data_IF_069362300020
#
_entry.id   IF_069362300020
#
_cell.length_a   1.000
_cell.length_b   1.000
_cell.length_c   1.000
_cell.angle_alpha   90.00
_cell.angle_beta   90.00
_cell.angle_gamma   90.00
#
_symmetry.space_group_name_H-M   'P 1'
#
loop_
_entity.id
_entity.type
_entity.pdbx_description
1 polymer ?
#
# COMPACT_ATOMS: atom_id res chain seq x y z
N UNK A 1 -9.59 -72.81 -16.32
CA UNK A 1 -8.91 -72.75 -15.05
C UNK A 1 -9.42 -71.86 -14.10
N UNK A 2 -9.51 -72.16 -12.95
CA UNK A 2 -9.00 -71.85 -10.93
C UNK A 2 -10.07 -70.04 -11.00
N UNK A 3 -10.45 -69.83 -10.24
CA UNK A 3 -10.63 -70.51 -9.01
C UNK A 3 -12.74 -70.08 -8.51
N UNK A 4 -12.92 -70.62 -7.05
CA UNK A 4 -13.04 -70.88 -5.62
C UNK A 4 -13.33 -69.22 -5.27
N UNK A 5 -14.73 -68.60 -4.98
CA UNK A 5 -15.38 -69.46 -3.37
C UNK A 5 -15.07 -68.65 -2.62
N UNK A 6 -16.15 -67.99 -1.72
CA UNK A 6 -16.51 -67.86 -0.37
C UNK A 6 -17.00 -66.29 0.21
N UNK A 7 -18.53 -67.21 0.62
CA UNK A 7 -19.09 -66.69 1.63
C UNK A 7 -18.38 -65.45 2.92
N UNK A 8 -19.53 -64.94 3.30
CA UNK A 8 -20.12 -64.66 4.81
C UNK A 8 -20.56 -63.25 5.34
N UNK A 9 -22.10 -63.34 5.84
CA UNK A 9 -22.79 -62.80 6.20
C UNK A 9 -22.65 -61.54 7.46
N UNK A 10 -22.56 -60.26 7.33
CA UNK A 10 -24.38 -59.85 8.00
C UNK A 10 -24.66 -60.72 9.56
N UNK A 11 -24.56 -59.10 10.17
CA UNK A 11 -25.85 -59.13 11.53
C UNK A 11 -25.09 -57.55 12.14
N UNK A 12 -25.91 -56.32 12.00
CA UNK A 12 -27.06 -56.10 12.19
C UNK A 12 -27.65 -55.86 13.81
N UNK A 13 -28.50 -55.07 13.89
CA UNK A 13 -28.94 -54.26 15.44
C UNK A 13 -28.46 -53.43 16.04
N UNK A 14 -28.45 -52.20 17.03
CA UNK A 14 -29.69 -51.63 17.41
C UNK A 14 -29.30 -50.97 18.30
N UNK A 15 -29.30 -49.66 18.44
CA UNK A 15 -30.65 -48.84 18.95
C UNK A 15 -30.31 -48.46 20.46
N UNK A 16 -30.10 -47.06 20.69
CA UNK A 16 -30.85 -46.35 22.39
C UNK A 16 -29.19 -46.29 23.24
N UNK A 17 -29.30 -45.10 23.54
CA UNK A 17 -29.69 -44.41 24.74
C UNK A 17 -28.84 -43.35 25.20
N UNK A 18 -28.67 -41.87 25.05
CA UNK A 18 -28.45 -41.02 26.13
C UNK A 18 -28.61 -41.49 27.41
N UNK A 19 -28.16 -40.74 28.30
CA UNK A 19 -28.04 -39.54 28.92
C UNK A 19 -27.07 -39.00 29.59
N UNK A 20 -27.17 -37.17 29.56
CA UNK A 20 -26.65 -36.33 30.32
C UNK A 20 -27.53 -35.73 31.48
N UNK A 21 -27.06 -35.92 32.80
CA UNK A 21 -27.41 -34.97 33.62
C UNK A 21 -26.01 -34.24 34.64
N UNK A 22 -25.51 -33.24 34.72
CA UNK A 22 -25.33 -32.49 35.70
C UNK A 22 -25.11 -32.90 37.47
N UNK A 23 -24.91 -31.92 38.22
CA UNK A 23 -24.39 -30.64 38.23
C UNK A 23 -23.46 -30.28 39.67
N UNK A 24 -23.00 -28.97 39.43
CA UNK A 24 -23.07 -27.89 40.28
C UNK A 24 -21.56 -28.00 41.79
N UNK A 25 -20.95 -27.00 41.97
CA UNK A 25 -20.67 -26.22 43.17
C UNK A 25 -20.25 -26.35 44.01
N UNK A 26 -18.90 -25.71 44.88
CA UNK A 26 -19.45 -25.08 45.56
C UNK A 26 -17.78 -23.92 46.02
N UNK A 27 -17.46 -22.75 46.21
CA UNK A 27 -16.98 -22.45 47.38
C UNK A 27 -15.75 -21.99 47.65
N UNK A 28 -15.17 -20.88 46.99
CA UNK A 28 -13.90 -19.96 48.06
C UNK A 28 -13.30 -20.11 49.11
N UNK A 29 -12.40 -19.14 49.06
CA UNK A 29 -10.94 -19.16 49.43
C UNK A 29 -10.24 -18.88 51.05
N UNK A 30 -9.00 -18.47 51.59
CA UNK A 30 -7.94 -17.96 50.97
C UNK A 30 -6.97 -17.77 51.33
N UNK A 31 -5.75 -17.42 51.04
CA UNK A 31 -4.41 -16.22 51.49
C UNK A 31 -3.66 -15.77 50.54
N UNK A 32 -3.44 -14.69 50.01
CA UNK A 32 -2.28 -13.57 51.11
C UNK A 32 -0.79 -14.09 51.18
N UNK A 33 0.23 -13.73 49.61
CA UNK A 33 1.47 -13.11 50.18
C UNK A 33 1.84 -11.80 49.18
N UNK A 34 2.44 -10.91 49.74
CA UNK A 34 2.52 -9.36 49.48
C UNK A 34 4.31 -9.92 49.04
N UNK A 35 4.50 -8.33 48.66
CA UNK A 35 6.09 -7.93 48.16
C UNK A 35 6.20 -7.82 46.56
N UNK A 36 7.56 -7.26 46.29
CA UNK A 36 6.60 -5.75 45.88
C UNK A 36 7.47 -5.74 44.75
N UNK A 37 7.07 -3.89 44.10
CA UNK A 37 7.90 -3.28 42.38
C UNK A 37 9.40 -3.44 43.02
N UNK A 38 10.14 -3.43 41.80
CA UNK A 38 11.29 -2.48 41.60
C UNK A 38 11.32 -1.10 40.93
N UNK A 39 11.45 0.15 41.98
CA UNK A 39 12.28 0.76 40.98
C UNK A 39 14.10 0.30 41.17
N UNK A 40 14.45 0.96 39.93
CA UNK A 40 15.72 1.01 39.37
C UNK A 40 16.15 2.31 38.59
N UNK A 41 15.96 3.30 39.29
CA UNK A 41 17.34 4.86 38.66
C UNK A 41 17.98 4.48 38.23
N UNK A 42 18.56 4.69 36.89
CA UNK A 42 19.74 4.91 36.39
C UNK A 42 20.32 5.58 36.30
N UNK A 43 21.90 5.79 37.50
CA UNK A 43 22.99 6.90 37.38
C UNK A 43 23.63 7.03 36.13
N UNK A 44 23.82 8.14 35.38
CA UNK A 44 24.32 8.20 34.14
C UNK A 44 26.22 8.22 34.88
N UNK A 45 26.99 7.74 34.69
CA UNK A 45 28.23 7.85 34.93
C UNK A 45 28.93 8.68 33.85
N UNK A 46 29.79 9.56 34.16
CA UNK A 46 30.65 10.36 33.29
C UNK A 46 31.83 9.76 33.01
N UNK A 47 32.36 10.03 31.37
CA UNK A 47 33.54 9.71 30.92
C UNK A 47 33.97 10.90 31.14
N UNK A 48 35.51 11.59 31.46
CA UNK A 48 36.23 12.28 31.79
C UNK A 48 37.43 12.23 29.74
N UNK A 49 37.62 13.06 29.16
CA UNK A 49 38.61 13.52 28.63
C UNK A 49 39.10 14.59 28.61
N UNK A 50 39.96 14.97 29.61
CA UNK A 50 40.66 15.79 29.23
C UNK A 50 41.03 17.00 27.79
N UNK A 51 41.09 18.47 27.99
CA UNK A 51 41.84 18.74 26.53
C UNK A 51 41.52 20.28 27.62
N UNK A 52 43.31 21.18 27.50
CA UNK A 52 43.44 22.26 27.87
C UNK A 52 43.13 23.54 27.11
N UNK A 53 43.02 24.69 27.91
CA UNK A 53 43.08 26.20 28.28
C UNK A 53 42.30 26.76 27.05
N UNK A 54 42.27 27.60 27.69
CA UNK A 54 42.15 29.16 27.59
C UNK A 54 41.23 29.84 27.92
N UNK A 55 40.71 30.78 28.76
CA UNK A 55 40.93 32.25 29.18
C UNK A 55 39.25 33.20 28.70
N UNK A 56 38.74 33.50 29.22
CA UNK A 56 38.33 34.84 29.82
C UNK A 56 37.46 35.75 30.52
N UNK A 57 37.24 36.17 31.48
CA UNK A 57 36.79 36.96 32.18
C UNK A 57 35.11 37.01 32.15
N UNK A 58 34.31 36.75 33.42
CA UNK A 58 33.50 37.45 34.42
C UNK A 58 32.35 38.26 33.56
N UNK A 59 31.39 37.74 34.47
CA UNK A 59 30.51 38.84 35.61
C UNK A 59 29.78 39.94 34.68
N UNK A 60 28.67 40.56 35.25
CA UNK A 60 27.86 40.31 36.14
C UNK A 60 26.60 40.77 35.84
N UNK A 61 25.42 40.17 36.28
CA UNK A 61 24.44 40.15 37.21
C UNK A 61 22.82 41.14 37.25
N UNK A 62 21.55 40.56 37.49
CA UNK A 62 20.40 41.22 37.46
C UNK A 62 20.19 42.06 37.46
N UNK A 63 18.94 42.44 36.97
CA UNK A 63 18.12 43.13 37.72
C UNK A 63 16.55 43.11 36.62
N UNK A 64 15.30 43.09 37.14
CA UNK A 64 13.65 43.30 36.88
C UNK A 64 13.83 44.58 37.08
N UNK A 65 12.81 45.88 37.05
CA UNK A 65 11.54 45.41 36.51
C UNK A 65 10.87 45.89 35.57
N UNK A 66 9.28 45.61 35.39
CA UNK A 66 8.38 45.74 35.11
C UNK A 66 7.58 47.17 34.82
N UNK A 67 7.21 48.23 34.04
CA UNK A 67 5.46 47.89 33.60
C UNK A 67 5.19 48.43 32.21
N UNK A 68 4.01 47.50 32.00
CA UNK A 68 2.95 47.93 30.58
C UNK A 68 2.55 49.37 30.64
N UNK A 69 1.98 49.84 29.49
CA UNK A 69 0.30 49.36 28.86
C UNK A 69 0.33 49.92 27.58
N UNK A 70 -0.70 48.79 26.96
CA UNK A 70 -1.74 49.48 26.26
C UNK A 70 -1.40 50.18 24.20
N UNK A 71 -1.61 49.50 23.52
CA UNK A 71 -2.95 49.81 22.08
C UNK A 71 -2.45 48.94 21.05
N UNK A 72 -3.97 48.31 20.79
CA UNK A 72 -4.96 48.97 19.99
C UNK A 72 -4.61 49.53 18.80
N UNK A 73 -4.81 48.62 17.48
CA UNK A 73 -5.19 49.06 16.11
C UNK A 73 -5.49 47.75 15.41
N UNK A 74 -6.94 47.57 14.84
CA UNK A 74 -7.16 46.82 13.81
C UNK A 74 -6.76 48.08 12.33
N UNK A 75 -6.95 47.83 11.22
CA UNK A 75 -7.38 48.35 9.84
C UNK A 75 -8.05 47.34 9.10
N UNK A 76 -8.59 47.78 8.42
CA UNK A 76 -9.16 47.00 7.25
C UNK A 76 -9.58 47.66 5.73
N UNK A 77 -9.75 47.03 4.56
CA UNK A 77 -10.17 48.08 3.51
C UNK A 77 -9.76 49.17 2.57
N UNK A 78 -9.65 49.69 1.41
CA UNK A 78 -10.62 49.03 0.59
C UNK A 78 -10.41 49.23 -0.69
N UNK A 79 -10.81 48.73 -2.19
CA UNK A 79 -11.00 49.16 -3.42
C UNK A 79 -11.18 49.84 -3.75
N UNK A 80 -10.67 51.11 -4.83
CA UNK A 80 -11.48 51.90 -5.86
C UNK A 80 -10.93 51.75 -7.19
N UNK A 81 -11.94 51.84 -7.94
CA UNK A 81 -12.44 51.97 -9.24
C UNK A 81 -12.81 53.66 -10.12
N UNK A 82 -11.94 53.32 -11.25
CA UNK A 82 -12.23 54.85 -11.73
C UNK A 82 -11.68 54.70 -13.36
N UNK A 83 -12.41 55.24 -14.51
CA UNK A 83 -12.49 55.17 -15.73
C UNK A 83 -12.72 56.04 -16.02
N UNK A 84 -11.86 57.45 -17.16
CA UNK A 84 -12.60 57.24 -18.81
C UNK A 84 -11.36 58.26 -19.42
N UNK A 85 -11.66 58.46 -20.48
CA UNK A 85 -11.75 59.09 -21.75
C UNK A 85 -10.11 60.10 -22.05
N UNK A 86 -10.09 59.60 -23.52
CA UNK A 86 -8.54 59.86 -24.37
C UNK A 86 -9.05 61.47 -25.07
N UNK A 87 -8.00 62.21 -26.11
CA UNK A 87 -8.10 61.73 -27.48
C UNK A 87 -6.43 62.35 -27.87
N UNK A 88 -5.95 61.57 -29.03
CA UNK A 88 -5.04 61.45 -30.06
C UNK A 88 -4.40 62.36 -30.96
N UNK A 89 -3.44 62.82 -31.70
CA UNK A 89 -1.76 62.14 -31.80
C UNK A 89 -0.82 63.61 -32.67
N UNK A 90 -0.05 63.42 -32.89
CA UNK A 90 0.74 62.76 -33.39
C UNK A 90 2.49 63.10 -32.84
N UNK A 91 3.15 62.13 -32.77
CA UNK A 91 4.52 61.86 -33.85
C UNK A 91 5.18 61.02 -33.50
N UNK A 92 6.25 60.68 -34.46
CA UNK A 92 7.08 58.92 -35.34
C UNK A 92 8.01 59.14 -33.80
N UNK A 93 8.94 58.20 -33.87
CA UNK A 93 9.79 57.27 -34.05
C UNK A 93 10.06 55.70 -33.71
N UNK A 94 10.95 55.28 -33.85
CA UNK A 94 11.04 53.83 -34.26
C UNK A 94 11.69 53.63 -33.33
N UNK A 95 12.00 51.67 -32.90
CA UNK A 95 13.08 50.71 -32.39
C UNK A 95 12.76 51.01 -30.44
N UNK A 96 12.07 49.76 -29.92
CA UNK A 96 12.14 48.93 -28.96
C UNK A 96 11.78 47.73 -28.44
N UNK A 97 12.86 46.62 -28.62
CA UNK A 97 12.23 45.29 -28.37
C UNK A 97 11.67 45.01 -27.02
N UNK A 98 10.91 43.85 -27.13
CA UNK A 98 10.68 43.16 -25.89
C UNK A 98 9.37 43.85 -24.74
N UNK A 99 8.35 43.53 -24.91
CA UNK A 99 7.46 42.87 -23.76
C UNK A 99 6.24 42.64 -24.51
N UNK A 100 5.73 41.54 -25.08
CA UNK A 100 4.69 41.02 -24.74
C UNK A 100 4.56 39.51 -24.88
N UNK A 101 4.08 39.38 -23.03
CA UNK A 101 3.05 38.06 -22.49
C UNK A 101 2.77 38.59 -21.54
N UNK A 102 1.71 38.46 -21.39
CA UNK A 102 0.50 38.40 -20.22
C UNK A 102 -0.41 39.50 -20.86
N UNK A 103 -1.71 39.05 -21.94
CA UNK A 103 -3.36 39.61 -21.62
C UNK A 103 -3.89 38.17 -22.18
N UNK A 104 -4.19 37.11 -21.39
CA UNK A 104 -5.37 36.37 -21.80
C UNK A 104 -5.31 35.15 -20.48
N UNK A 105 -5.75 35.31 -19.59
CA UNK A 105 -5.56 34.52 -17.98
C UNK A 105 -7.32 34.22 -17.57
N UNK A 106 -8.72 34.88 -17.61
CA UNK A 106 -9.92 34.88 -17.15
C UNK A 106 -11.22 34.22 -18.27
N UNK A 107 -10.42 34.69 -19.20
CA UNK A 107 -11.67 33.94 -19.94
C UNK A 107 -11.72 32.56 -21.00
N UNK A 108 -10.11 31.84 -20.59
CA UNK A 108 -10.17 30.96 -20.81
C UNK A 108 -10.33 30.09 -19.86
N UNK A 109 -10.35 30.14 -18.19
CA UNK A 109 -10.13 29.08 -17.17
C UNK A 109 -11.87 29.05 -17.59
N UNK A 110 -12.71 30.07 -17.75
CA UNK A 110 -13.83 29.98 -17.25
C UNK A 110 -14.71 29.39 -18.43
N UNK A 111 -14.07 29.15 -19.75
CA UNK A 111 -14.72 28.85 -20.51
C UNK A 111 -14.45 27.32 -21.06
N UNK A 112 -13.30 26.55 -19.67
CA UNK A 112 -13.24 25.41 -18.96
C UNK A 112 -14.01 24.66 -18.47
N UNK A 113 -14.27 25.80 -17.54
CA UNK A 113 -15.37 24.96 -16.56
C UNK A 113 -16.33 24.63 -17.13
N UNK A 114 -16.61 25.44 -17.78
CA UNK A 114 -18.48 25.79 -18.56
C UNK A 114 -17.90 24.01 -19.43
N UNK A 115 -17.00 23.81 -20.28
CA UNK A 115 -16.39 22.83 -21.14
C UNK A 115 -16.55 21.34 -20.28
N UNK A 116 -16.06 21.57 -19.12
CA UNK A 116 -16.03 20.32 -17.91
C UNK A 116 -17.11 20.41 -17.79
N UNK A 117 -18.41 21.14 -17.14
CA UNK A 117 -19.82 20.78 -16.76
C UNK A 117 -20.47 19.93 -18.09
N UNK A 118 -20.30 20.47 -19.07
CA UNK A 118 -21.00 19.90 -20.51
C UNK A 118 -20.48 18.19 -20.79
N UNK A 119 -18.73 18.37 -20.27
CA UNK A 119 -18.36 17.18 -20.54
C UNK A 119 -18.40 16.28 -19.43
N UNK A 120 -19.02 16.51 -18.08
CA UNK A 120 -19.67 15.52 -17.00
C UNK A 120 -21.04 15.46 -17.38
N UNK A 121 -22.18 16.09 -17.53
CA UNK A 121 -23.24 15.84 -17.85
C UNK A 121 -23.74 15.22 -19.16
N UNK A 122 -22.67 15.40 -20.40
CA UNK A 122 -23.08 14.47 -21.37
C UNK A 122 -22.56 13.14 -21.19
N UNK A 123 -21.19 12.72 -20.15
CA UNK A 123 -21.58 11.85 -19.85
C UNK A 123 -22.41 10.87 -18.71
N UNK A 124 -23.26 11.47 -18.09
CA UNK A 124 -24.13 11.84 -17.14
C UNK A 124 -25.74 11.51 -17.97
N UNK A 125 -25.65 11.92 -19.33
CA UNK A 125 -26.20 11.62 -20.32
C UNK A 125 -26.70 10.27 -21.50
N UNK A 126 -26.68 9.36 -21.22
CA UNK A 126 -26.94 8.02 -22.37
C UNK A 126 -28.04 8.67 -23.10
N UNK A 127 -27.51 9.16 -23.95
CA UNK A 127 -28.08 9.70 -25.23
C UNK A 127 -28.47 8.24 -26.28
N UNK A 128 -29.67 7.69 -25.92
CA UNK A 128 -29.99 7.56 -27.32
C UNK A 128 -30.45 8.75 -28.46
N UNK A 129 -30.22 8.61 -29.20
CA UNK A 129 -30.21 9.07 -30.52
C UNK A 129 -31.71 8.98 -31.08
N UNK A 130 -32.91 10.20 -30.98
CA UNK A 130 -33.87 9.65 -31.58
C UNK A 130 -34.30 9.44 -32.98
N UNK A 131 -34.47 8.13 -32.64
CA UNK A 131 -34.75 8.00 -34.15
C UNK A 131 -36.19 7.97 -34.72
N UNK A 132 -36.45 8.75 -35.83
CA UNK A 132 -37.32 8.89 -36.79
C UNK A 132 -38.10 7.19 -37.42
N UNK A 133 -39.40 6.53 -36.75
CA UNK A 133 -39.79 5.78 -37.76
C UNK A 133 -39.29 5.92 -39.12
N UNK A 134 -38.62 4.93 -39.46
CA UNK A 134 -38.13 5.26 -40.85
C UNK A 134 -37.33 5.23 -41.44
N UNK A 135 -36.15 5.86 -40.80
CA UNK A 135 -34.85 6.36 -41.35
C UNK A 135 -34.20 5.38 -41.59
N UNK A 136 -33.60 5.30 -42.92
CA UNK A 136 -32.68 4.09 -43.81
C UNK A 136 -31.03 4.89 -43.89
N UNK A 137 -30.30 4.21 -43.29
CA UNK A 137 -29.13 4.95 -43.89
C UNK A 137 -28.74 3.62 -45.18
N UNK A 138 -27.88 4.80 -46.11
CA UNK A 138 -27.32 4.65 -46.96
C UNK A 138 -25.44 4.78 -46.53
N UNK A 139 -25.20 3.41 -47.04
CA UNK A 139 -23.70 3.57 -47.10
C UNK A 139 -23.04 4.35 -47.82
N UNK A 140 -22.12 5.08 -47.86
CA UNK A 140 -21.21 6.05 -48.11
C UNK A 140 -20.48 5.40 -48.51
N UNK A 141 -19.84 4.94 -49.81
CA UNK A 141 -18.77 4.14 -50.01
C UNK A 141 -17.09 5.39 -50.10
N UNK A 142 -16.74 5.63 -48.75
CA UNK A 142 -15.08 6.02 -49.09
C UNK A 142 -14.02 5.28 -49.03
N UNK A 143 -13.13 5.15 -49.19
CA UNK A 143 -12.14 4.60 -49.54
C UNK A 143 -11.03 4.30 -48.39
N UNK A 144 -10.32 3.09 -48.62
CA UNK A 144 -10.03 2.02 -47.52
C UNK A 144 -8.61 2.65 -46.53
N UNK A 145 -9.15 3.53 -45.46
CA UNK A 145 -8.38 4.19 -44.14
C UNK A 145 -8.29 3.31 -43.53
N UNK A 146 -6.91 2.48 -42.56
CA UNK A 146 -7.07 2.49 -41.43
C UNK A 146 -7.96 2.20 -40.50
N UNK A 147 -8.10 1.39 -39.35
CA UNK A 147 -9.48 1.66 -38.33
C UNK A 147 -9.01 2.75 -37.61
N UNK A 148 -10.56 3.75 -37.18
CA UNK A 148 -10.56 4.57 -36.87
C UNK A 148 -9.89 4.32 -35.15
N UNK A 149 -9.87 3.25 -34.95
CA UNK A 149 -9.73 2.94 -33.38
C UNK A 149 -8.04 3.49 -33.39
N UNK A 150 -7.20 2.88 -34.00
CA UNK A 150 -5.78 3.57 -33.93
C UNK A 150 -5.70 4.83 -34.37
N UNK A 151 -6.14 5.98 -35.03
CA UNK A 151 -5.96 7.47 -35.16
C UNK A 151 -6.51 7.93 -34.09
N UNK A 152 -7.66 7.57 -33.14
CA UNK A 152 -8.34 8.08 -31.93
C UNK A 152 -7.17 8.22 -30.86
N UNK A 153 -6.57 6.84 -30.96
CA UNK A 153 -5.13 7.03 -29.70
C UNK A 153 -4.09 7.52 -30.42
N UNK A 154 -3.48 7.92 -31.30
CA UNK A 154 -2.01 8.63 -31.83
C UNK A 154 -2.47 10.28 -32.53
N UNK A 155 -4.00 10.98 -32.24
CA UNK A 155 -4.05 11.91 -32.96
C UNK A 155 -4.89 12.92 -32.18
N UNK A 156 -5.42 12.57 -31.12
CA UNK A 156 -6.60 13.45 -30.19
C UNK A 156 -5.81 13.58 -28.18
N UNK A 157 -5.26 14.61 -28.50
CA UNK A 157 -4.94 15.06 -27.31
C UNK A 157 -4.83 14.57 -25.97
N UNK A 158 -3.72 13.83 -25.95
CA UNK A 158 -3.05 12.92 -24.82
C UNK A 158 -3.14 13.73 -23.71
N UNK A 159 -3.34 14.83 -23.78
CA UNK A 159 -3.16 15.86 -22.60
C UNK A 159 -4.70 15.54 -22.07
N UNK A 160 -5.57 15.36 -22.75
CA UNK A 160 -7.06 14.87 -21.98
C UNK A 160 -7.32 13.50 -21.61
N UNK A 161 -6.49 13.06 -22.32
CA UNK A 161 -6.69 11.46 -21.62
C UNK A 161 -5.63 11.28 -20.61
N UNK A 162 -4.85 11.93 -20.88
CA UNK A 162 -4.15 11.77 -18.76
C UNK A 162 -4.40 12.59 -17.81
N UNK A 163 -5.57 13.98 -18.03
CA UNK A 163 -6.39 14.98 -17.22
C UNK A 163 -7.56 13.41 -17.30
N UNK A 164 -8.21 12.90 -18.12
CA UNK A 164 -9.27 11.66 -17.34
C UNK A 164 -8.97 10.92 -16.81
N UNK A 165 -7.58 10.27 -17.29
CA UNK A 165 -7.06 9.07 -16.34
C UNK A 165 -6.50 9.68 -14.80
N UNK A 166 -6.20 11.11 -14.54
CA UNK A 166 -5.81 10.99 -13.24
C UNK A 166 -7.53 11.50 -12.12
N UNK A 167 -8.38 12.03 -13.17
CA UNK A 167 -9.30 12.10 -12.13
C UNK A 167 -9.73 10.33 -11.52
N UNK A 168 -9.55 9.45 -12.75
CA UNK A 168 -10.34 7.93 -12.31
C UNK A 168 -9.15 7.74 -11.25
N UNK A 169 -7.82 7.72 -11.61
CA UNK A 169 -6.97 7.49 -10.17
C UNK A 169 -7.49 8.11 -8.94
N UNK A 170 -7.55 9.61 -9.07
CA UNK A 170 -7.92 10.13 -7.55
C UNK A 170 -9.39 9.58 -7.35
N UNK A 171 -10.31 8.96 -7.96
CA UNK A 171 -11.59 8.74 -7.70
C UNK A 171 -11.74 7.27 -7.04
N UNK A 172 -10.68 6.53 -7.81
CA UNK A 172 -10.18 5.61 -7.24
C UNK A 172 -9.71 4.95 -5.78
N UNK A 173 -8.82 6.28 -5.22
CA UNK A 173 -8.39 6.30 -4.19
C UNK A 173 -9.00 6.78 -3.22
N UNK A 174 -10.04 7.59 -3.49
CA UNK A 174 -10.90 8.46 -2.52
C UNK A 174 -12.24 6.64 -2.18
N UNK A 175 -12.44 6.26 -3.44
CA UNK A 175 -13.38 5.07 -3.17
C UNK A 175 -12.58 3.97 -1.68
N UNK A 176 -11.44 4.04 -2.40
CA UNK A 176 -10.46 2.89 -1.37
C UNK A 176 -10.73 3.58 0.18
N UNK A 177 -10.91 4.99 0.06
CA UNK A 177 -10.23 5.54 1.50
C UNK A 177 -11.50 5.13 2.21
N UNK A 178 -12.62 5.51 1.74
CA UNK A 178 -14.12 4.95 2.08
C UNK A 178 -14.33 3.68 2.41
N UNK A 179 -13.85 2.99 1.67
CA UNK A 179 -14.22 1.59 1.91
C UNK A 179 -13.02 0.98 3.27
N UNK A 180 -12.06 1.80 3.34
CA UNK A 180 -11.22 1.24 4.81
C UNK A 180 -11.84 2.45 5.65
N UNK A 181 -12.32 3.41 5.94
CA UNK A 181 -13.18 3.92 6.63
C UNK A 181 -14.21 3.21 7.31
N UNK A 182 -14.69 2.95 6.06
CA UNK A 182 -16.28 1.82 6.54
C UNK A 182 -15.46 0.08 7.54
N UNK A 183 -14.48 -0.03 7.08
CA UNK A 183 -13.32 -1.16 7.92
C UNK A 183 -13.49 -0.60 9.11
N UNK A 184 -13.55 0.45 9.65
CA UNK A 184 -12.96 0.85 11.13
C UNK A 184 -11.62 1.65 10.90
N UNK A 185 -10.79 2.08 9.86
CA UNK A 185 -9.94 2.64 10.10
C UNK A 185 -9.64 4.09 9.87
N UNK A 186 -8.69 4.89 10.88
CA UNK A 186 -8.91 6.27 11.19
C UNK A 186 -8.91 6.77 9.81
N UNK A 187 -9.12 7.89 9.75
CA UNK A 187 -9.16 8.88 8.38
C UNK A 187 -7.60 9.42 8.15
N UNK A 188 -6.88 9.36 9.04
CA UNK A 188 -5.55 9.72 8.46
C UNK A 188 -4.62 8.33 8.72
N UNK A 189 -4.96 7.35 8.63
CA UNK A 189 -4.19 6.40 8.46
C UNK A 189 -4.39 5.65 7.02
N UNK A 190 -6.16 6.05 6.64
CA UNK A 190 -6.29 5.60 5.88
C UNK A 190 -5.42 6.25 4.49
N UNK A 191 -5.37 7.65 4.69
CA UNK A 191 -5.02 8.81 3.52
C UNK A 191 -3.51 8.57 3.79
N UNK A 192 -2.53 8.11 5.22
CA UNK A 192 -1.22 7.57 4.80
C UNK A 192 -1.12 6.26 3.93
N UNK A 193 -1.41 5.29 4.03
CA UNK A 193 -1.72 4.17 3.72
C UNK A 193 -1.74 3.96 1.91
N UNK A 194 -2.88 4.74 1.89
CA UNK A 194 -3.49 4.72 -0.06
C UNK A 194 -2.45 5.46 -0.74
N UNK A 195 -1.23 6.72 -0.26
CA UNK A 195 -0.80 7.43 -0.78
C UNK A 195 0.75 6.57 -0.79
N UNK A 196 0.69 5.09 -0.59
CA UNK A 196 1.96 4.21 -0.23
C UNK A 196 1.50 3.19 -1.07
N UNK A 197 0.13 3.38 -2.16
CA UNK A 197 -0.12 2.58 -2.65
C UNK A 197 -0.63 2.47 -3.84
N UNK A 198 0.01 3.71 -4.61
CA UNK A 198 -0.29 3.98 -5.97
C UNK A 198 -0.49 2.73 -6.79
N UNK A 199 0.34 2.02 -6.96
CA UNK A 199 0.12 0.93 -8.14
C UNK A 199 -0.93 0.01 -7.62
N UNK A 200 -1.59 0.13 -6.46
CA UNK A 200 -2.96 -1.08 -6.14
C UNK A 200 -3.77 0.08 -6.54
N UNK A 201 -3.94 1.12 -6.38
CA UNK A 201 -4.82 2.30 -6.88
C UNK A 201 -4.99 2.34 -8.65
N UNK A 202 -4.12 2.01 -8.97
CA UNK A 202 -3.77 2.09 -10.80
C UNK A 202 -4.22 0.77 -11.31
N UNK A 203 -4.24 -0.40 -10.89
CA UNK A 203 -4.56 -1.88 -10.27
C UNK A 203 -6.41 -1.49 -10.45
N UNK A 204 -6.74 -0.60 -9.13
CA UNK A 204 -8.45 -0.64 -9.16
C UNK A 204 -8.81 -0.34 -10.41
N UNK A 205 -8.27 1.30 -10.68
CA UNK A 205 -8.84 1.93 -12.06
C UNK A 205 -9.01 0.66 -13.30
N UNK A 206 -7.73 -0.04 -13.65
CA UNK A 206 -7.45 -1.20 -14.66
C UNK A 206 -8.86 -2.09 -14.53
N UNK A 207 -8.84 -2.51 -13.09
CA UNK A 207 -10.20 -3.95 -13.02
C UNK A 207 -11.54 -3.17 -13.25
N UNK A 208 -11.86 -2.26 -12.26
CA UNK A 208 -12.99 -1.26 -12.96
C UNK A 208 -13.34 -1.00 -14.29
N UNK A 209 -12.37 -0.99 -15.02
CA UNK A 209 -12.24 -0.62 -16.71
C UNK A 209 -12.49 -2.19 -17.13
N UNK A 210 -11.76 -2.63 -16.78
CA UNK A 210 -11.95 -4.32 -17.52
C UNK A 210 -13.23 -4.83 -16.91
N UNK A 211 -14.20 -4.70 -16.20
CA UNK A 211 -15.16 -4.96 -15.40
C UNK A 211 -16.41 -4.65 -16.37
N UNK A 212 -16.10 -4.06 -17.24
CA UNK A 212 -17.15 -3.01 -18.31
C UNK A 212 -17.18 -3.92 -19.31
N UNK A 213 -17.01 -5.24 -19.48
CA UNK A 213 -16.99 -5.79 -20.63
C UNK A 213 -17.56 -7.02 -19.97
N UNK A 214 -17.99 -7.29 -18.51
CA UNK A 214 -18.63 -8.16 -18.00
C UNK A 214 -20.28 -7.94 -17.85
N UNK A 215 -21.12 -8.72 -18.51
CA UNK A 215 -22.72 -8.38 -18.50
C UNK A 215 -23.30 -7.75 -17.41
N UNK A 216 -22.84 -8.13 -16.34
CA UNK A 216 -23.25 -8.43 -14.98
C UNK A 216 -23.24 -7.13 -14.29
N UNK A 217 -21.35 -6.20 -14.74
CA UNK A 217 -21.39 -4.85 -14.21
C UNK A 217 -21.08 -4.20 -15.94
N UNK A 218 -21.66 -4.42 -16.64
CA UNK A 218 -21.59 -3.22 -17.75
C UNK A 218 -22.41 -2.35 -17.65
N UNK A 219 -23.62 -2.45 -16.85
CA UNK A 219 -24.70 -1.60 -16.77
C UNK A 219 -24.22 -0.33 -14.92
N UNK A 220 -23.46 -0.57 -14.69
CA UNK A 220 -22.80 -0.28 -13.08
C UNK A 220 -22.16 1.04 -14.04
N UNK A 221 -21.82 2.30 -13.03
CA UNK A 221 -20.88 3.16 -12.75
C UNK A 221 -19.12 2.69 -12.40
N UNK A 222 -18.37 3.56 -13.16
CA UNK A 222 -17.03 2.82 -12.90
C UNK A 222 -16.70 3.25 -11.16
N UNK A 223 -17.59 3.91 -10.54
CA UNK A 223 -17.18 3.55 -8.84
C UNK A 223 -18.24 2.52 -7.99
N UNK A 224 -18.68 2.32 -8.76
CA UNK A 224 -19.61 0.90 -8.11
C UNK A 224 -18.74 -0.33 -8.89
N UNK A 225 -18.26 -0.24 -9.80
CA UNK A 225 -17.22 -1.34 -10.60
C UNK A 225 -16.25 -1.72 -9.51
N UNK A 226 -15.34 -0.08 -9.22
CA UNK A 226 -13.89 0.04 -8.46
C UNK A 226 -14.13 -0.56 -6.85
N UNK A 227 -15.61 -0.22 -6.33
CA UNK A 227 -16.19 -0.54 -5.26
C UNK A 227 -16.47 -2.32 -5.09
N UNK A 228 -16.83 -2.69 -5.89
CA UNK A 228 -17.35 -3.98 -5.96
C UNK A 228 -15.75 -4.67 -6.25
N UNK A 229 -14.87 -4.15 -6.97
CA UNK A 229 -13.16 -4.71 -6.82
C UNK A 229 -12.63 -4.58 -5.54
N UNK A 230 -12.62 -3.50 -4.89
CA UNK A 230 -12.01 -4.01 -3.74
C UNK A 230 -12.76 -4.31 -2.49
N UNK A 231 -14.14 -4.85 -2.73
CA UNK A 231 -14.96 -5.39 -1.61
C UNK A 231 -14.16 -6.94 -1.94
N UNK A 232 -14.15 -7.47 -3.08
CA UNK A 232 -13.54 -8.93 -3.61
C UNK A 232 -12.07 -9.02 -3.52
N UNK A 233 -11.45 -8.30 -3.49
CA UNK A 233 -9.79 -7.88 -3.46
C UNK A 233 -9.91 -8.49 -1.76
N UNK A 234 -10.67 -8.37 -1.07
CA UNK A 234 -10.18 -8.41 0.59
C UNK A 234 -9.10 -7.43 0.81
N UNK A 235 -8.83 -6.92 0.27
CA UNK A 235 -7.77 -5.71 0.73
C UNK A 235 -7.78 -5.39 2.42
N UNK A 236 -9.07 -4.79 2.45
CA UNK A 236 -9.28 -3.96 3.80
C UNK A 236 -9.44 -4.82 5.48
N UNK A 237 -10.14 -6.24 4.99
CA UNK A 237 -9.68 -7.31 6.13
C UNK A 237 -7.84 -7.64 6.33
N UNK A 238 -7.45 -7.70 4.74
CA UNK A 238 -5.91 -7.86 4.41
C UNK A 238 -5.11 -6.50 5.35
N UNK A 239 -5.22 -5.38 5.42
CA UNK A 239 -4.62 -4.18 5.74
C UNK A 239 -4.76 -4.21 7.68
N UNK A 240 -6.20 -4.80 7.82
CA UNK A 240 -6.24 -4.89 9.37
C UNK A 240 -5.51 -5.86 9.74
N UNK A 241 -5.49 -7.41 9.36
CA UNK A 241 -4.61 -8.34 9.85
C UNK A 241 -3.04 -8.23 9.75
N UNK A 242 -2.85 -7.24 8.59
CA UNK A 242 -1.05 -6.61 8.74
C UNK A 242 -0.62 -5.85 9.70
N UNK A 243 -1.64 -5.01 10.23
CA UNK A 243 -1.71 -4.29 11.16
C UNK A 243 -1.23 -4.99 12.38
N UNK A 244 -2.31 -6.02 12.57
CA UNK A 244 -2.05 -6.50 14.02
C UNK A 244 -0.85 -7.76 13.80
N UNK A 245 -0.43 -7.55 12.68
CA UNK A 245 1.17 -8.83 12.91
C UNK A 245 2.19 -7.53 12.77
N UNK A 246 2.24 -6.23 13.76
CA UNK A 246 3.01 -5.73 13.87
C UNK A 246 3.86 -4.70 12.67
N UNK A 247 2.90 -4.96 11.20
CA UNK A 247 3.79 -3.98 10.05
C UNK A 247 3.20 -2.47 9.95
N UNK A 248 4.15 -1.88 9.68
CA UNK A 248 3.72 -0.39 9.31
C UNK A 248 3.02 0.02 8.15
N UNK A 249 2.22 1.12 8.24
CA UNK A 249 1.80 1.68 7.21
C UNK A 249 2.55 1.57 6.00
N UNK A 250 3.89 1.88 5.89
CA UNK A 250 4.70 2.48 4.85
C UNK A 250 4.94 1.01 3.98
N UNK A 251 5.16 -0.38 4.82
CA UNK A 251 5.42 -1.17 4.36
C UNK A 251 4.26 -2.30 4.04
N UNK A 252 3.01 -1.74 4.38
CA UNK A 252 1.63 -2.44 4.18
C UNK A 252 1.41 -2.01 2.51
N UNK A 253 1.86 -0.93 2.20
CA UNK A 253 1.40 -0.24 1.21
C UNK A 253 2.42 -0.49 0.12
N UNK A 254 3.46 -0.72 0.54
CA UNK A 254 4.57 -1.11 -0.39
C UNK A 254 4.59 -3.13 -0.71
N UNK A 255 3.91 -3.54 0.62
CA UNK A 255 3.59 -5.39 0.05
C UNK A 255 2.44 -5.49 -0.87
N UNK A 256 1.48 -4.70 -0.46
CA UNK A 256 0.07 -4.49 -1.28
C UNK A 256 0.22 -4.27 -2.69
N UNK A 257 1.25 -3.22 -2.78
CA UNK A 257 1.50 -2.52 -4.45
C UNK A 257 2.55 -3.59 -5.17
N UNK A 258 3.53 -4.47 -4.63
CA UNK A 258 4.36 -5.58 -4.80
C UNK A 258 3.31 -6.88 -5.75
N UNK A 259 2.28 -6.80 -5.45
CA UNK A 259 1.58 -8.12 -5.47
C UNK A 259 0.39 -7.28 -6.41
N UNK A 260 0.33 -8.34 -7.95
CA UNK A 260 -0.14 -8.10 -8.71
C UNK A 260 -1.65 -8.59 -8.91
N UNK A 261 -2.12 -9.57 -8.06
CA UNK A 261 -3.29 -10.22 -8.20
C UNK A 261 -3.53 -10.86 -6.64
N UNK A 262 -3.40 -12.12 -6.54
CA UNK A 262 -4.33 -12.32 -5.47
C UNK A 262 -3.70 -11.91 -4.27
N UNK A 263 -4.50 -11.16 -3.39
CA UNK A 263 -3.75 -10.60 -2.14
C UNK A 263 -3.48 -11.80 -1.11
N UNK A 264 -4.07 -12.58 -1.20
CA UNK A 264 -4.22 -13.85 -0.40
C UNK A 264 -2.67 -14.24 0.25
N UNK A 265 -2.05 -14.33 -0.45
CA UNK A 265 -0.45 -14.97 -1.09
C UNK A 265 0.43 -14.09 0.21
N UNK A 266 -0.22 -13.22 0.18
CA UNK A 266 0.95 -11.84 1.33
C UNK A 266 0.08 -13.00 2.79
N UNK A 267 -0.95 -13.13 3.05
CA UNK A 267 -1.13 -13.75 4.21
C UNK A 267 -0.62 -15.10 4.66
N UNK A 268 -0.67 -15.70 3.57
CA UNK A 268 -0.37 -17.52 3.54
C UNK A 268 1.52 -17.17 3.57
N UNK A 269 2.32 -16.14 3.03
CA UNK A 269 3.65 -16.29 3.10
C UNK A 269 4.23 -15.66 4.70
N UNK A 270 3.38 -14.85 4.71
CA UNK A 270 3.32 -14.69 6.62
C UNK A 270 3.11 -15.31 7.56
N UNK A 271 2.13 -15.96 7.35
CA UNK A 271 2.20 -17.20 8.40
C UNK A 271 3.24 -18.25 8.23
N UNK A 272 3.59 -18.17 6.99
CA UNK A 272 4.70 -19.32 6.77
C UNK A 272 6.41 -18.78 7.44
N UNK A 273 6.52 -17.40 7.41
CA UNK A 273 7.42 -16.75 8.15
C UNK A 273 7.49 -16.73 9.62
N UNK A 274 6.20 -16.73 10.13
CA UNK A 274 6.20 -17.42 11.67
C UNK A 274 6.29 -18.94 11.89
N UNK A 275 5.94 -19.68 10.82
CA UNK A 275 6.66 -21.03 11.08
C UNK A 275 7.98 -21.09 11.51
N UNK A 276 8.62 -20.66 10.68
CA UNK A 276 10.02 -20.10 10.74
C UNK A 276 10.84 -19.67 11.72
N UNK A 277 9.81 -18.95 12.99
CA UNK A 277 10.16 -18.20 13.91
C UNK A 277 11.05 -16.89 13.35
N UNK A 278 10.26 -16.01 12.59
CA UNK A 278 10.49 -14.76 11.99
C UNK A 278 9.71 -14.02 13.20
N UNK A 279 9.65 -13.31 13.85
CA UNK A 279 8.95 -12.00 14.92
C UNK A 279 8.49 -11.37 13.71
N UNK A 280 7.04 -11.07 14.82
CA UNK A 280 5.98 -10.57 14.11
C UNK A 280 6.42 -8.90 13.91
N UNK A 281 7.27 -8.23 14.32
CA UNK A 281 7.87 -7.10 14.24
C UNK A 281 9.02 -6.94 13.19
N UNK A 282 9.34 -7.70 12.86
CA UNK A 282 10.52 -7.92 11.37
C UNK A 282 9.34 -8.42 10.37
N UNK A 283 8.60 -9.08 10.25
CA UNK A 283 7.42 -9.76 9.19
C UNK A 283 7.35 -8.58 8.25
N UNK A 284 7.25 -7.42 8.23
CA UNK A 284 6.72 -6.34 7.46
C UNK A 284 8.10 -6.04 6.42
N UNK A 285 9.62 -6.25 7.45
CA UNK A 285 10.88 -5.36 6.77
C UNK A 285 10.82 -7.00 6.48
N UNK A 286 10.93 -7.94 6.04
CA UNK A 286 11.57 -9.52 5.47
C UNK A 286 10.67 -9.21 4.29
N UNK A 287 9.22 -9.21 4.38
CA UNK A 287 8.58 -8.83 3.21
C UNK A 287 8.63 -8.11 2.05
N UNK A 288 9.09 -6.67 2.41
CA UNK A 288 9.14 -5.41 1.75
C UNK A 288 10.96 -5.53 1.55
N UNK A 289 11.90 -6.50 1.73
CA UNK A 289 13.41 -6.88 1.50
C UNK A 289 13.03 -7.98 0.94
N UNK A 290 12.96 -8.83 0.78
CA UNK A 290 12.76 -10.34 0.33
C UNK A 290 11.51 -10.30 -0.53
N UNK A 291 11.05 -9.22 -1.29
CA UNK A 291 9.88 -9.10 -2.49
C UNK A 291 9.38 -10.52 -3.48
N UNK A 292 10.53 -10.75 -3.55
CA UNK A 292 10.79 -11.74 -4.56
C UNK A 292 10.19 -13.28 -3.45
N UNK A 293 10.10 -13.58 -2.84
CA UNK A 293 9.96 -14.27 -1.56
C UNK A 293 8.00 -14.53 -1.67
N UNK A 294 7.39 -13.31 -2.13
CA UNK A 294 6.39 -13.25 -2.23
C UNK A 294 6.12 -14.43 -3.55
N UNK A 295 6.33 -14.65 -4.27
CA UNK A 295 5.87 -15.35 -5.68
C UNK A 295 6.43 -16.69 -5.79
N UNK A 296 7.51 -17.22 -4.57
CA UNK A 296 8.15 -18.53 -4.77
C UNK A 296 6.98 -19.49 -3.64
N UNK A 297 6.96 -20.71 -4.43
CA UNK A 297 5.99 -22.04 -3.70
C UNK A 297 6.74 -21.68 -2.17
N UNK A 298 5.70 -22.17 -1.26
CA UNK A 298 6.10 -22.79 -0.25
C UNK A 298 7.09 -23.68 -0.39
N UNK A 299 6.92 -24.47 -0.58
CA UNK A 299 7.81 -26.25 -1.12
C UNK A 299 9.18 -25.75 -1.33
N UNK A 300 9.20 -24.87 -2.33
CA UNK A 300 10.96 -24.05 -2.38
C UNK A 300 11.64 -23.80 -1.32
N UNK A 301 10.50 -23.07 -1.00
CA UNK A 301 11.12 -22.36 0.51
C UNK A 301 11.62 -23.01 1.75
N UNK A 302 10.73 -24.05 1.94
CA UNK A 302 10.73 -24.97 2.74
C UNK A 302 12.11 -26.11 2.53
N UNK A 303 12.62 -26.37 1.28
CA UNK A 303 13.69 -26.73 0.42
C UNK A 303 14.85 -26.16 1.31
N UNK A 304 14.72 -24.94 0.75
CA UNK A 304 15.69 -23.62 1.18
C UNK A 304 16.18 -23.54 3.00
N UNK A 305 15.36 -23.41 3.82
CA UNK A 305 15.08 -24.12 5.05
C UNK A 305 15.55 -25.25 5.40
N UNK A 306 15.27 -25.97 4.57
CA UNK A 306 15.71 -27.39 5.52
C UNK A 306 17.47 -27.59 4.95
N UNK A 307 18.09 -27.11 3.88
CA UNK A 307 19.04 -27.29 3.37
C UNK A 307 19.67 -26.29 4.47
N UNK A 308 19.34 -25.49 4.95
CA UNK A 308 19.75 -24.54 5.53
C UNK A 308 20.49 -25.77 7.80
N UNK A 309 18.80 -26.01 7.14
CA UNK A 309 18.61 -26.64 8.83
C UNK A 309 20.08 -28.17 8.79
N UNK A 310 20.06 -28.51 7.84
CA UNK A 310 20.74 -29.80 7.74
C UNK A 310 22.67 -29.44 7.65
N UNK A 311 22.80 -28.13 7.14
CA UNK A 311 24.00 -27.70 7.30
C UNK A 311 24.28 -26.91 8.45
N UNK A 312 23.09 -27.30 9.76
CA UNK A 312 23.83 -26.85 11.16
C UNK A 312 23.56 -25.40 11.53
N UNK A 313 22.73 -25.07 10.71
CA UNK A 313 22.14 -23.91 11.44
C UNK A 313 20.58 -24.19 11.99
N UNK A 314 20.50 -24.29 13.47
CA UNK A 314 19.36 -24.62 14.28
C UNK A 314 17.81 -24.01 13.67
N UNK A 315 17.19 -24.82 14.01
CA UNK A 315 15.17 -24.28 13.79
C UNK A 315 15.40 -23.24 14.05
N UNK A 316 15.93 -22.65 15.66
CA UNK A 316 15.32 -21.30 16.09
C UNK A 316 16.01 -20.30 15.40
N UNK A 317 17.42 -20.66 15.32
CA UNK A 317 18.16 -19.44 14.26
C UNK A 317 17.39 -18.88 12.96
N UNK A 318 16.82 -19.88 12.56
CA UNK A 318 16.80 -19.53 11.12
C UNK A 318 16.04 -18.76 10.72
N UNK A 319 14.91 -18.28 11.43
CA UNK A 319 14.24 -17.08 11.75
C UNK A 319 14.89 -15.74 11.98
N UNK A 320 15.99 -15.70 12.60
CA UNK A 320 17.34 -14.77 12.59
C UNK A 320 17.74 -14.28 11.57
N UNK A 321 18.10 -15.35 10.86
CA UNK A 321 18.51 -15.48 9.65
C UNK A 321 18.58 -14.85 8.68
N UNK A 322 16.67 -15.12 8.42
CA UNK A 322 15.64 -14.61 7.81
C UNK A 322 15.59 -13.09 8.14
N UNK A 323 15.20 -12.75 9.28
CA UNK A 323 14.66 -11.39 9.73
C UNK A 323 16.66 -10.57 8.80
N UNK A 324 17.47 -10.78 9.05
CA UNK A 324 18.22 -9.83 8.68
C UNK A 324 18.96 -10.02 7.16
N UNK A 325 18.55 -11.08 6.71
CA UNK A 325 19.14 -11.46 5.32
C UNK A 325 18.16 -12.35 4.46
N UNK A 326 16.78 -11.84 4.44
CA UNK A 326 15.63 -12.39 3.66
C UNK A 326 15.71 -12.73 2.28
N UNK A 327 17.00 -12.27 1.68
CA UNK A 327 17.48 -12.82 0.35
C UNK A 327 18.16 -14.30 0.51
N UNK A 328 18.25 -14.60 1.35
CA UNK A 328 18.67 -16.06 1.30
C UNK A 328 17.38 -16.91 1.07
N UNK A 329 16.49 -16.76 1.15
CA UNK A 329 15.08 -17.14 0.61
C UNK A 329 14.58 -17.14 -1.14
N UNK A 330 15.35 -16.11 -1.67
CA UNK A 330 15.82 -15.40 -3.09
C UNK A 330 16.39 -16.64 -3.62
N UNK A 331 17.50 -17.32 -3.18
CA UNK A 331 18.59 -17.68 -3.71
C UNK A 331 17.53 -18.85 -4.67
N UNK A 332 18.27 -19.21 -5.61
CA UNK A 332 18.07 -20.86 -5.97
C UNK A 332 18.77 -22.03 -4.71
N UNK A 333 18.56 -23.35 -4.93
CA UNK A 333 19.35 -24.37 -4.71
C UNK A 333 20.49 -24.48 -4.75
N UNK A 334 21.20 -24.87 -6.40
CA UNK A 334 22.21 -24.78 -6.66
C UNK A 334 22.71 -23.61 -6.23
N UNK A 335 22.46 -22.15 -5.76
CA UNK A 335 23.57 -21.03 -5.39
C UNK A 335 23.53 -21.28 -4.42
N UNK A 336 22.30 -21.89 -3.55
CA UNK A 336 22.70 -21.62 -1.60
C UNK A 336 23.56 -23.06 -1.71
N UNK A 337 23.84 -24.31 -2.40
CA UNK A 337 24.91 -25.49 -2.56
C UNK A 337 26.11 -24.42 -2.43
N UNK A 338 26.46 -24.38 -3.58
CA UNK A 338 27.56 -23.24 -3.77
C UNK A 338 28.16 -23.10 -3.14
N UNK A 339 27.48 -21.83 -2.36
CA UNK A 339 28.10 -20.87 -1.27
C UNK A 339 27.72 -21.77 -0.04
N UNK A 340 27.55 -22.73 0.25
CA UNK A 340 27.53 -23.19 1.66
C UNK A 340 29.05 -24.19 1.22
N UNK A 341 28.85 -24.98 0.29
CA UNK A 341 30.70 -25.70 -0.18
C UNK A 341 31.47 -25.36 -0.21
N UNK A 342 31.57 -23.60 -0.99
CA UNK A 342 32.69 -23.09 -0.69
C UNK A 342 33.36 -22.78 0.31
N UNK A 343 32.22 -22.92 1.51
CA UNK A 343 32.72 -22.57 3.39
C UNK A 343 33.24 -24.41 3.59
N UNK A 344 32.37 -25.22 3.35
CA UNK A 344 32.69 -26.91 3.60
C UNK A 344 33.97 -27.23 3.26
N UNK A 345 34.08 -26.72 1.84
CA UNK A 345 35.35 -27.40 0.76
C UNK A 345 36.68 -26.65 1.78
N UNK A 346 36.45 -25.55 2.30
CA UNK A 346 37.76 -25.45 3.30
C UNK A 346 37.83 -25.56 4.51
N UNK A 347 37.16 -26.48 4.44
CA UNK A 347 37.27 -27.19 5.79
C UNK A 347 36.47 -26.76 7.49
N UNK A 348 35.42 -25.61 6.91
CA UNK A 348 34.94 -25.27 7.92
C UNK A 348 33.46 -26.61 8.70
N UNK A 349 33.34 -26.98 9.31
CA UNK A 349 32.30 -28.13 9.62
C UNK A 349 30.91 -27.09 9.77
N UNK A 350 30.06 -28.11 9.66
CA UNK A 350 28.89 -27.99 9.49
C UNK A 350 27.71 -27.10 11.08
N UNK A 351 28.02 -27.47 12.06
CA UNK A 351 28.16 -26.81 13.17
C UNK A 351 28.57 -24.94 13.01
N UNK A 352 30.14 -24.98 12.93
CA UNK A 352 30.62 -24.19 12.37
C UNK A 352 30.07 -22.84 11.77
N UNK A 353 29.78 -23.53 10.33
CA UNK A 353 29.03 -22.91 9.41
C UNK A 353 27.74 -22.45 10.06
N UNK A 354 27.03 -23.60 10.33
CA UNK A 354 25.78 -22.74 10.88
C UNK A 354 25.55 -21.62 12.02
N UNK A 355 26.36 -21.67 12.67
CA UNK A 355 27.13 -20.55 13.82
C UNK A 355 27.33 -18.95 12.93
N UNK A 356 28.19 -19.27 11.81
CA UNK A 356 28.24 -17.91 10.65
C UNK A 356 27.39 -17.42 10.24
N UNK A 357 27.11 -18.63 9.56
CA UNK A 357 25.04 -18.24 9.23
C UNK A 357 24.78 -17.43 10.12
N UNK A 358 24.61 -17.76 10.92
CA UNK A 358 23.52 -17.49 11.94
C UNK A 358 24.31 -15.91 12.66
N UNK A 359 25.49 -15.64 12.95
CA UNK A 359 26.13 -14.98 13.46
C UNK A 359 26.60 -13.44 12.36
N UNK A 360 26.47 -13.30 10.89
CA UNK A 360 27.33 -12.98 9.46
C UNK A 360 25.97 -13.41 8.33
N UNK A 361 24.84 -13.22 8.30
CA UNK A 361 23.96 -13.63 7.18
C UNK A 361 23.95 -12.56 6.47
N UNK A 362 25.16 -12.82 5.39
CA UNK A 362 25.18 -11.76 4.68
C UNK A 362 24.31 -12.01 3.21
N UNK A 363 23.61 -11.04 3.06
CA UNK A 363 22.78 -10.63 1.71
C UNK A 363 22.78 -9.31 0.90
#
# INVERSE_FOLDING_TARGET
MLCHSHHYSTILDGFFLRPNPNPNNRFLPPAALHFPKPLLSFPTRAIDSTNHSLTLSTDESDRDPDPSPLSRRQNASSTALVLLHSPSPPEASEDDAAAAAVAGGDDDEQEEEIRLKIAEEASLATRRVPRFPGSIDFPRAEPLDPPRELRLVLGGDDRVLKRALEVRRRVAAETLKDAMRAGKLSITYSANLVSKMSDFVDRIVIEAAAKKEVPEFSHLSFNSRAKSYIQHSGVVPLIKWLKHNSMTYPQIGKVISMCTGNLEIIRHITEWLKSIHVKGEFLGAVLVKGGSVLFRSVDALEEIVGYLEDNGVRKDWVGHVVTRCPQVLALSMEELELRARFYLDMGMDERDFGTMVFDYPEC
#
